data_IF_970276391405
#
_entry.id   IF_970276391405
#
_cell.length_a   1.000
_cell.length_b   1.000
_cell.length_c   1.000
_cell.angle_alpha   90.00
_cell.angle_beta   90.00
_cell.angle_gamma   90.00
#
_symmetry.space_group_name_H-M   'P 1'
#
loop_
_entity.id
_entity.type
_entity.pdbx_description
1 polymer ?
#
# COMPACT_ATOMS: atom_id res chain seq x y z
N UNK A 1 1.07 9.30 0.14
CA UNK A 1 1.71 8.03 -0.35
C UNK A 1 1.56 7.05 -1.14
N UNK A 2 2.29 6.90 -2.08
CA UNK A 2 1.97 5.26 -2.93
C UNK A 2 2.65 4.27 -2.53
N UNK A 3 2.11 2.77 -2.77
CA UNK A 3 2.93 1.71 -2.24
C UNK A 3 3.95 1.21 -2.66
N UNK A 4 5.08 1.20 -2.31
CA UNK A 4 6.39 0.52 -2.44
C UNK A 4 6.25 -1.02 -3.47
N UNK A 5 5.05 -1.64 -2.94
CA UNK A 5 5.15 -3.17 -3.97
C UNK A 5 3.58 -3.68 -3.82
N UNK A 6 2.85 -4.10 -5.11
CA UNK A 6 1.80 -5.00 -4.88
C UNK A 6 1.22 -5.68 -3.45
N UNK A 7 2.51 -6.04 -2.87
CA UNK A 7 2.36 -6.69 -1.59
C UNK A 7 2.06 -6.05 -0.50
N UNK A 8 2.55 -4.62 -0.40
CA UNK A 8 1.89 -3.66 0.51
C UNK A 8 0.99 -2.90 0.47
N UNK A 9 0.68 -3.04 -0.92
CA UNK A 9 -1.08 -2.57 -1.58
C UNK A 9 -2.01 -3.78 -0.64
N UNK A 10 -1.51 -4.70 -1.04
CA UNK A 10 -2.76 -5.94 -0.46
C UNK A 10 -2.74 -5.89 1.09
N UNK A 11 -1.59 -6.02 1.24
CA UNK A 11 -1.65 -5.91 3.24
C UNK A 11 -2.38 -4.62 4.13
N UNK A 12 -2.22 -3.22 3.29
CA UNK A 12 -3.00 -2.34 3.92
C UNK A 12 -4.54 -2.22 3.56
N UNK A 13 -5.02 -2.87 2.23
CA UNK A 13 -6.09 -3.00 1.89
C UNK A 13 -7.09 -4.07 2.83
N UNK A 14 -6.18 -5.09 2.84
CA UNK A 14 -6.94 -6.30 3.86
C UNK A 14 -6.82 -5.51 5.29
N UNK A 15 -5.85 -5.04 5.80
CA UNK A 15 -5.87 -4.31 7.11
C UNK A 15 -6.58 -3.08 7.31
N UNK A 16 -7.31 -2.80 6.47
CA UNK A 16 -7.79 -1.12 5.89
C UNK A 16 -8.83 -1.13 7.56
N UNK A 17 -9.39 -1.46 7.75
CA UNK A 17 -10.28 -1.06 8.89
C UNK A 17 -9.26 -0.99 10.32
N UNK A 18 -7.78 -1.72 10.00
CA UNK A 18 -7.28 -1.37 11.50
C UNK A 18 -6.36 -0.21 11.51
N UNK A 19 -6.01 -0.04 10.21
CA UNK A 19 -4.93 0.60 9.47
C UNK A 19 -6.03 2.04 9.61
N UNK A 20 -6.92 2.10 9.04
CA UNK A 20 -8.29 3.87 9.77
C UNK A 20 -7.99 4.22 10.99
N UNK A 21 -8.50 2.74 11.81
CA UNK A 21 -8.45 2.98 13.18
C UNK A 21 -7.27 4.07 14.18
N UNK A 22 -5.96 3.33 12.99
CA UNK A 22 -4.78 4.10 13.42
C UNK A 22 -4.41 5.31 12.92
N UNK A 23 -5.97 6.34 12.04
CA UNK A 23 -5.45 7.59 11.72
C UNK A 23 -4.42 6.91 9.74
N UNK A 24 -4.57 5.82 9.26
CA UNK A 24 -4.05 5.81 8.07
C UNK A 24 -5.06 5.57 7.03
N UNK A 25 -4.95 6.78 6.41
CA UNK A 25 -6.02 7.09 5.18
C UNK A 25 -5.57 6.12 3.84
N UNK A 26 -6.13 4.41 3.96
CA UNK A 26 -5.39 3.36 2.73
C UNK A 26 -6.38 4.10 1.53
N UNK A 27 -7.60 4.79 1.56
CA UNK A 27 -8.27 5.31 0.01
C UNK A 27 -6.85 6.13 -0.68
N UNK A 28 -6.42 7.40 0.37
CA UNK A 28 -5.20 7.84 -0.30
C UNK A 28 -4.37 7.11 -0.35
N UNK A 29 -3.67 6.01 -0.09
CA UNK A 29 -2.84 5.72 -0.59
C UNK A 29 -3.03 4.76 -1.91
N UNK A 30 -3.93 4.01 -1.84
CA UNK A 30 -4.45 3.60 -3.03
C UNK A 30 -4.87 4.38 -4.47
N UNK A 31 -5.61 5.84 -4.11
CA UNK A 31 -5.44 6.72 -5.36
C UNK A 31 -4.07 7.34 -5.42
N UNK A 32 -3.07 7.82 -4.83
CA UNK A 32 -1.64 8.05 -4.85
C UNK A 32 -1.06 6.80 -5.74
N UNK A 33 -1.50 5.68 -5.32
CA UNK A 33 -1.00 4.44 -6.34
C UNK A 33 -1.43 3.79 -7.73
N UNK A 34 -2.69 4.30 -8.01
CA UNK A 34 -3.28 4.12 -9.06
C UNK A 34 -2.63 4.31 -10.38
N UNK A 35 -2.63 3.47 -10.99
CA UNK A 35 -1.70 3.65 -12.61
C UNK A 35 0.26 2.86 -11.92
N UNK A 36 0.52 3.46 -10.90
CA UNK A 36 1.75 3.13 -10.73
C UNK A 36 1.78 1.35 -10.95
N UNK A 37 2.72 0.89 -11.72
CA UNK A 37 3.79 -0.26 -12.00
C UNK A 37 4.41 -0.75 -10.69
N UNK A 38 3.79 -1.11 -10.26
CA UNK A 38 4.75 -1.57 -8.62
C UNK A 38 5.18 -3.08 -9.01
N UNK A 39 6.17 -3.50 -8.15
CA UNK A 39 6.78 -4.57 -8.39
C UNK A 39 5.78 -5.86 -7.63
N UNK A 40 6.11 -6.85 -7.50
CA UNK A 40 5.47 -8.10 -6.72
C UNK A 40 5.73 -7.83 -5.12
N UNK A 41 7.02 -7.88 -4.99
CA UNK A 41 7.58 -7.71 -3.59
C UNK A 41 8.42 -6.29 -3.82
N UNK A 42 9.07 -5.69 -2.63
CA UNK A 42 10.12 -4.36 -2.59
C UNK A 42 11.64 -5.59 -2.95
N UNK A 43 12.60 -5.53 -4.09
CA UNK A 43 13.57 -6.26 -3.96
C UNK A 43 14.54 -5.84 -2.34
N UNK A 44 14.96 -6.43 -1.64
CA UNK A 44 16.06 -5.94 -0.84
C UNK A 44 16.74 -5.61 -1.67
N UNK A 45 17.34 -4.65 -2.01
CA UNK A 45 19.11 -4.58 -2.07
C UNK A 45 20.08 -4.73 -1.13
N UNK A 46 20.72 -6.17 -1.23
CA UNK A 46 21.74 -6.52 0.12
C UNK A 46 22.92 -5.01 0.22
#
# INVERSE_FOLDING_TARGET
MPYKSKAQEKYFNANRKKLEKQGVNVNHWNEESKGLKLPKKVKKVK
#
